data_IF_515002914895
#
_entry.id   IF_515002914895
#
_cell.length_a   1.000
_cell.length_b   1.000
_cell.length_c   1.000
_cell.angle_alpha   90.00
_cell.angle_beta   90.00
_cell.angle_gamma   90.00
#
_symmetry.space_group_name_H-M   'P 1'
#
loop_
_entity.id
_entity.type
_entity.pdbx_description
1 polymer ?
#
# COMPACT_ATOMS: atom_id res chain seq x y z
N UNK A 1 3.07 17.87 0.01
CA UNK A 1 1.59 17.79 -0.84
C UNK A 1 1.68 16.79 -1.85
N UNK A 2 0.74 15.71 -2.44
CA UNK A 2 0.68 14.71 -3.33
C UNK A 2 0.45 15.27 -4.50
N UNK A 3 1.50 15.58 -5.30
CA UNK A 3 0.88 15.95 -6.87
C UNK A 3 -0.11 15.10 -7.19
N UNK A 4 -0.66 15.13 -8.34
CA UNK A 4 -1.84 14.61 -9.29
C UNK A 4 -1.75 13.54 -9.42
N UNK A 5 -0.31 13.61 -10.36
CA UNK A 5 -0.22 12.18 -10.85
C UNK A 5 -0.27 11.05 -9.54
N UNK A 6 0.37 11.29 -8.97
CA UNK A 6 1.21 10.57 -7.42
C UNK A 6 -0.05 10.01 -6.92
N UNK A 7 -1.00 10.92 -6.81
CA UNK A 7 -2.27 10.66 -6.16
C UNK A 7 -3.32 9.51 -7.10
N UNK A 8 -2.90 10.07 -8.38
CA UNK A 8 -3.92 8.86 -9.14
C UNK A 8 -3.41 7.71 -9.31
N UNK A 9 -1.94 7.37 -9.89
CA UNK A 9 -1.30 6.33 -9.18
C UNK A 9 -1.76 5.49 -7.82
N UNK A 10 -1.34 6.14 -7.21
CA UNK A 10 -1.67 5.30 -5.74
C UNK A 10 -3.01 4.81 -5.17
N UNK A 11 -4.07 6.18 -6.19
CA UNK A 11 -5.44 5.39 -6.19
C UNK A 11 -5.76 4.08 -6.72
N UNK A 12 -5.42 4.62 -8.37
CA UNK A 12 -5.79 3.23 -9.22
C UNK A 12 -5.03 2.27 -8.93
N UNK A 13 -3.53 2.36 -9.05
CA UNK A 13 -2.86 1.30 -9.36
C UNK A 13 -2.10 0.75 -7.79
N UNK A 14 -2.14 1.75 -6.65
CA UNK A 14 -1.64 1.07 -5.43
C UNK A 14 -3.09 -0.02 -4.51
N UNK A 15 -3.74 1.11 -4.63
CA UNK A 15 -5.19 0.51 -3.42
C UNK A 15 -5.35 0.00 -3.86
N UNK A 16 -5.81 -0.66 -5.21
CA UNK A 16 -6.62 -2.25 -5.35
C UNK A 16 -6.17 -2.88 -5.25
N UNK A 17 -4.60 -3.35 -4.99
CA UNK A 17 -3.85 -4.64 -4.74
C UNK A 17 -3.39 -4.63 -3.41
N UNK A 18 -3.44 -3.53 -2.33
CA UNK A 18 -3.19 -3.48 -1.30
C UNK A 18 -4.03 -4.42 -0.44
N UNK A 19 -3.66 -5.61 0.44
CA UNK A 19 -4.19 -6.29 1.07
C UNK A 19 -5.27 -5.37 2.25
N UNK A 20 -5.64 -5.73 3.04
CA UNK A 20 -6.59 -5.06 4.34
C UNK A 20 -5.26 -5.18 5.76
N UNK A 21 -4.60 -6.07 5.32
CA UNK A 21 -3.54 -6.24 6.29
C UNK A 21 -2.61 -4.89 5.95
N UNK A 22 -2.02 -5.22 4.57
CA UNK A 22 -1.56 -4.27 4.04
C UNK A 22 -1.92 -2.41 4.56
N UNK A 23 -2.89 -2.35 4.29
CA UNK A 23 -3.34 -1.08 4.39
C UNK A 23 -3.22 -0.80 5.93
N UNK A 24 -3.65 -1.67 7.15
CA UNK A 24 -3.72 -1.39 8.14
C UNK A 24 -2.19 -0.99 8.93
N UNK A 25 -1.30 -1.99 8.12
CA UNK A 25 0.47 -2.02 8.38
C UNK A 25 1.07 -0.36 8.13
N UNK A 26 0.55 0.25 6.79
CA UNK A 26 1.12 1.35 6.26
C UNK A 26 0.24 2.34 7.02
N UNK A 27 -0.47 2.57 7.59
CA UNK A 27 -1.70 3.28 8.57
C UNK A 27 -1.25 3.69 9.46
N UNK A 28 -0.71 2.48 10.30
CA UNK A 28 0.81 2.19 11.64
C UNK A 28 2.07 2.62 11.64
N UNK A 29 2.69 2.49 10.59
CA UNK A 29 3.63 3.19 10.16
C UNK A 29 3.96 4.37 10.04
N UNK A 30 2.76 5.03 9.40
CA UNK A 30 2.97 6.17 8.49
C UNK A 30 2.56 7.12 10.06
N UNK A 31 1.82 6.57 10.85
CA UNK A 31 1.05 7.41 12.09
C UNK A 31 1.95 7.78 13.37
N UNK A 32 2.93 6.80 13.16
CA UNK A 32 3.44 6.42 14.21
C UNK A 32 5.04 7.33 13.98
N UNK A 33 5.45 7.16 12.49
CA UNK A 33 6.56 7.85 12.04
C UNK A 33 7.56 6.87 12.42
N UNK A 34 7.07 5.90 11.94
CA UNK A 34 7.98 4.68 12.31
C UNK A 34 9.18 4.66 11.35
N UNK A 35 10.73 4.18 12.51
CA UNK A 35 12.02 4.44 11.32
C UNK A 35 11.81 2.89 9.96
N UNK A 36 10.91 1.96 10.91
CA UNK A 36 10.84 0.72 9.74
C UNK A 36 10.14 1.30 8.62
N UNK A 37 9.72 2.09 8.10
CA UNK A 37 9.00 2.74 7.04
C UNK A 37 10.46 3.69 6.46
N UNK A 38 11.17 3.62 5.35
CA UNK A 38 12.38 4.00 4.80
C UNK A 38 11.93 4.77 3.34
N UNK A 39 12.48 5.35 3.25
CA UNK A 39 12.50 6.05 1.69
C UNK A 39 14.11 5.80 1.31
N UNK A 40 14.32 6.43 -0.54
CA UNK A 40 15.55 6.31 -1.35
C UNK A 40 16.42 4.86 -1.13
N UNK A 41 15.24 3.76 -0.90
CA UNK A 41 16.19 2.30 -0.81
C UNK A 41 14.44 1.50 -1.17
N UNK A 42 14.42 0.53 -1.90
CA UNK A 42 13.30 -0.26 -1.19
C UNK A 42 13.11 -0.88 0.25
N UNK A 43 14.55 -1.61 0.07
CA UNK A 43 14.60 -2.55 1.82
C UNK A 43 16.20 -2.56 1.89
N UNK A 44 16.05 -1.74 3.25
CA UNK A 44 17.75 -1.46 3.69
C UNK A 44 17.90 -2.96 4.58
N UNK A 45 17.57 -3.52 5.59
CA UNK A 45 17.49 -4.70 6.08
C UNK A 45 15.93 -5.04 6.40
N UNK A 46 15.31 -6.29 6.50
CA UNK A 46 14.35 -6.24 7.18
C UNK A 46 14.43 -6.19 8.47
N UNK A 47 14.03 -5.40 9.31
CA UNK A 47 11.94 -5.63 8.80
C UNK A 47 11.92 -3.44 8.24
N UNK A 48 13.44 -3.15 7.80
CA UNK A 48 13.07 -1.73 7.22
C UNK A 48 13.10 -1.66 5.88
N UNK A 49 11.65 -1.16 5.46
CA UNK A 49 11.69 -0.92 3.80
C UNK A 49 10.53 0.13 3.52
N UNK A 50 10.87 0.72 1.98
CA UNK A 50 9.76 1.62 1.62
C UNK A 50 8.31 1.14 1.83
N UNK A 51 7.41 2.02 1.29
CA UNK A 51 6.11 2.06 0.90
C UNK A 51 5.66 0.74 0.20
N UNK A 52 6.29 0.40 -0.64
CA UNK A 52 5.86 -0.88 -1.28
C UNK A 52 6.21 -2.01 -1.06
N UNK A 53 7.52 -2.02 -0.19
CA UNK A 53 8.09 -3.30 0.24
C UNK A 53 7.40 -3.52 1.64
N UNK A 54 6.85 -3.08 2.20
CA UNK A 54 5.80 -3.23 3.66
C UNK A 54 4.18 -3.71 2.84
N UNK A 55 3.75 -3.33 1.63
CA UNK A 55 2.92 -4.05 1.16
C UNK A 55 3.20 -5.06 1.16
N UNK A 56 4.66 -5.36 0.16
CA UNK A 56 4.87 -6.45 -0.25
C UNK A 56 5.09 -7.50 0.60
N UNK A 57 5.15 -7.05 1.81
CA UNK A 57 5.62 -8.46 3.15
C UNK A 57 4.02 -8.62 3.18
N UNK A 58 3.19 -8.18 2.98
CA UNK A 58 1.76 -8.34 3.98
C UNK A 58 0.83 -9.02 2.39
N UNK A 59 1.59 -9.33 1.84
CA UNK A 59 0.72 -9.46 0.07
C UNK A 59 1.32 -11.05 0.38
N UNK A 60 0.58 -12.13 -0.28
CA UNK A 60 0.21 -13.55 -0.38
C UNK A 60 1.45 -13.79 -1.68
N UNK A 61 1.32 -13.34 -2.14
CA UNK A 61 2.06 -13.73 -3.21
C UNK A 61 3.90 -12.84 -3.72
N UNK A 62 3.90 -11.87 -2.22
CA UNK A 62 5.29 -11.31 -2.56
C UNK A 62 5.90 -11.53 -1.18
N UNK A 63 4.78 -12.13 -0.16
CA UNK A 63 5.71 -11.87 1.05
C UNK A 63 6.59 -12.95 1.25
N UNK A 64 7.07 -13.80 0.78
CA UNK A 64 8.17 -14.51 0.63
C UNK A 64 9.91 -13.76 0.51
N UNK A 65 9.68 -12.90 -0.12
CA UNK A 65 10.64 -11.98 -1.02
C UNK A 65 11.27 -10.89 -0.15
N UNK A 66 12.69 -10.94 0.17
CA UNK A 66 12.87 -10.59 1.43
C UNK A 66 13.32 -9.16 0.70
N UNK A 67 14.72 -8.63 0.07
CA UNK A 67 14.98 -7.32 -0.29
C UNK A 67 14.51 -6.89 -1.70
N UNK A 68 13.67 -8.01 -2.50
CA UNK A 68 13.58 -7.29 -3.36
C UNK A 68 12.22 -7.41 -3.53
N UNK A 69 10.91 -7.52 -2.01
CA UNK A 69 9.98 -7.45 -1.83
C UNK A 69 9.07 -6.40 -2.86
N UNK A 70 8.97 -5.46 -2.62
CA UNK A 70 8.52 -4.38 -2.66
C UNK A 70 8.59 -4.14 -4.56
N UNK A 71 10.04 -4.16 -4.93
CA UNK A 71 10.21 -4.51 -6.44
C UNK A 71 9.31 -5.19 -7.04
N UNK A 72 9.08 -6.58 -6.53
CA UNK A 72 8.36 -7.76 -7.27
C UNK A 72 6.72 -7.11 -6.71
N UNK A 73 6.36 -6.51 -6.25
CA UNK A 73 5.03 -6.09 -6.13
C UNK A 73 4.52 -4.91 -6.72
N UNK A 74 5.62 -3.80 -7.37
CA UNK A 74 4.87 -3.07 -8.03
C UNK A 74 5.20 -3.44 -9.64
N UNK A 75 6.20 -4.64 -9.84
CA UNK A 75 6.25 -5.35 -11.47
C UNK A 75 4.86 -6.04 -11.64
N UNK A 76 4.62 -6.93 -10.60
CA UNK A 76 3.90 -8.38 -10.85
C UNK A 76 2.19 -7.83 -10.36
N UNK A 77 2.13 -7.39 -9.38
CA UNK A 77 0.84 -6.84 -8.69
C UNK A 77 0.46 -6.17 -8.89
N UNK A 78 0.76 -4.64 -8.97
CA UNK A 78 0.53 -3.20 -9.21
C UNK A 78 0.34 -2.87 -10.72
N UNK A 79 1.31 -3.79 -11.88
CA UNK A 79 1.35 -3.01 -13.30
C UNK A 79 2.39 -2.21 -13.26
N UNK A 80 3.30 -1.66 -12.46
CA UNK A 80 4.40 -0.42 -12.41
C UNK A 80 5.43 -1.02 -12.62
N UNK A 81 6.04 0.18 -13.46
CA UNK A 81 7.84 0.53 -13.30
C UNK A 81 8.09 0.57 -12.28
N UNK A 82 8.93 0.52 -10.99
CA UNK A 82 9.56 0.96 -9.84
C UNK A 82 10.17 2.60 -10.36
N UNK A 83 11.12 2.55 -12.29
CA UNK A 83 11.53 3.59 -12.02
C UNK A 83 11.21 4.69 -12.70
N UNK A 84 9.79 4.56 -12.91
CA UNK A 84 8.83 5.23 -13.30
C UNK A 84 7.28 5.94 -12.30
N UNK A 85 7.37 4.81 -11.52
CA UNK A 85 6.28 5.37 -10.40
C UNK A 85 6.41 6.51 -9.95
N UNK A 86 5.86 7.06 -10.09
CA UNK A 86 4.94 8.65 -9.08
C UNK A 86 5.14 8.66 -7.94
N UNK A 87 4.65 7.37 -7.47
CA UNK A 87 4.33 7.58 -6.05
C UNK A 87 5.90 7.31 -5.17
N UNK A 88 6.77 5.68 -5.92
CA UNK A 88 8.08 5.87 -5.27
C UNK A 88 8.92 7.14 -5.45
N UNK A 89 8.93 8.11 -6.56
CA UNK A 89 9.54 9.09 -7.03
C UNK A 89 9.28 10.47 -5.95
N UNK A 90 7.93 10.60 -5.63
CA UNK A 90 7.24 11.53 -4.28
C UNK A 90 8.35 11.22 -3.24
N UNK A 91 7.81 9.82 -2.69
CA UNK A 91 8.22 9.32 -1.49
C UNK A 91 10.09 9.60 -1.15
N UNK A 92 10.65 8.68 -2.16
CA UNK A 92 11.89 8.70 -1.93
C UNK A 92 12.29 10.12 -2.02
N UNK A 93 12.08 11.28 -2.21
CA UNK A 93 12.68 13.00 -2.36
C UNK A 93 11.89 13.33 -1.23
N UNK A 94 10.60 13.32 -0.86
CA UNK A 94 10.17 14.36 0.20
C UNK A 94 9.61 13.69 1.17
N UNK A 95 9.40 12.05 1.24
CA UNK A 95 9.06 11.82 2.74
C UNK A 95 9.34 11.82 4.39
N UNK A 96 10.94 12.15 4.16
CA UNK A 96 11.42 12.85 5.82
C UNK A 96 11.42 14.03 5.63
N UNK A 97 11.03 14.86 5.14
CA UNK A 97 10.77 15.89 5.32
C UNK A 97 9.57 16.63 5.04
N UNK A 98 8.24 15.90 4.75
CA UNK A 98 7.36 15.97 3.97
C UNK A 98 5.94 15.61 4.85
N UNK A 99 5.93 16.04 5.70
CA UNK A 99 4.62 16.01 6.75
C UNK A 99 3.49 15.17 5.64
N UNK A 100 3.24 16.68 5.51
CA UNK A 100 1.74 16.51 4.54
C UNK A 100 1.67 15.31 3.49
N UNK A 101 2.93 15.37 2.80
CA UNK A 101 2.46 13.78 2.30
C UNK A 101 2.18 12.78 2.65
N UNK A 102 3.13 12.17 4.29
CA UNK A 102 3.15 10.98 5.01
C UNK A 102 1.25 11.56 5.38
N UNK A 103 0.49 12.44 5.86
CA UNK A 103 -0.91 12.61 6.37
C UNK A 103 -1.47 12.71 5.22
N UNK A 104 -1.10 12.75 3.83
CA UNK A 104 -2.42 12.38 3.09
C UNK A 104 -2.19 11.12 2.67
N UNK A 105 -1.19 10.49 2.43
CA UNK A 105 -1.19 8.66 2.19
C UNK A 105 -2.23 8.24 3.86
N UNK A 106 -2.00 8.39 4.93
CA UNK A 106 -2.22 8.35 5.71
C UNK A 106 -4.30 8.27 5.32
N UNK A 107 -4.60 9.38 5.09
CA UNK A 107 -5.86 9.87 5.01
C UNK A 107 -6.15 8.70 3.74
N UNK A 108 -5.60 9.09 2.89
CA UNK A 108 -6.56 7.91 1.86
C UNK A 108 -6.30 6.96 2.08
N UNK A 109 -5.31 6.03 2.89
CA UNK A 109 -5.47 5.01 3.06
C UNK A 109 -6.62 4.52 4.46
N UNK A 110 -7.16 5.10 5.33
CA UNK A 110 -7.82 5.37 6.10
C UNK A 110 -9.37 5.08 5.47
N UNK A 111 -9.56 6.48 4.41
CA UNK A 111 -11.00 6.32 3.39
C UNK A 111 -10.64 4.89 3.01
N UNK A 112 -10.04 4.24 2.06
CA UNK A 112 -9.92 3.19 1.51
C UNK A 112 -10.12 2.14 2.56
N UNK A 113 -9.74 2.01 4.14
CA UNK A 113 -10.09 0.97 4.92
C UNK A 113 -11.43 0.94 5.06
N UNK A 114 -12.15 2.64 5.96
CA UNK A 114 -13.75 2.67 5.99
C UNK A 114 -14.35 1.94 4.49
N UNK A 115 -14.15 2.58 3.13
CA UNK A 115 -15.10 2.27 2.23
C UNK A 115 -15.01 0.59 2.10
N UNK A 116 -14.08 0.12 2.33
CA UNK A 116 -13.91 -1.41 2.57
C UNK A 116 -15.01 -1.89 3.26
N UNK A 117 -14.87 -1.43 4.48
CA UNK A 117 -15.66 -1.75 5.95
C UNK A 117 -17.19 -1.35 5.69
N UNK A 118 -17.15 -0.43 5.02
CA UNK A 118 -18.94 -0.64 4.43
C UNK A 118 -19.43 -1.30 3.43
N UNK A 119 -18.65 -1.94 2.49
CA UNK A 119 -18.90 -2.77 1.40
C UNK A 119 -19.68 -3.59 2.00
N UNK A 120 -21.44 -3.69 1.51
CA UNK A 120 -22.31 -4.87 2.23
C UNK A 120 -21.26 -6.32 1.66
N UNK A 121 -21.05 -7.11 2.78
CA UNK A 121 -20.87 -8.17 2.70
C UNK A 121 -21.65 -9.62 1.79
N UNK A 122 -23.03 -8.43 1.77
CA UNK A 122 -24.04 -9.26 0.45
C UNK A 122 -23.59 -9.65 -0.67
N UNK A 123 -22.61 -8.82 -1.31
CA UNK A 123 -21.70 -8.95 -2.54
C UNK A 123 -21.31 -9.93 -2.33
N UNK A 124 -20.99 -10.88 -1.64
CA UNK A 124 -20.54 -11.27 -1.25
C UNK A 124 -21.20 -12.93 -0.95
N UNK A 125 -22.38 -12.60 -0.86
CA UNK A 125 -22.66 -13.03 -0.24
C UNK A 125 -23.20 -13.17 -0.79
N UNK A 126 -23.41 -13.25 -0.87
CA UNK A 126 -23.83 -13.57 -1.34
C UNK A 126 -23.42 -13.95 -1.32
N UNK A 127 -23.43 -14.17 -1.90
CA UNK A 127 -23.16 -14.48 -1.30
C UNK A 127 -22.62 -15.12 -1.01
N UNK A 128 -22.69 -15.32 -1.31
CA UNK A 128 -22.36 -16.17 -0.29
C UNK A 128 -22.62 -16.46 0.12
N UNK A 129 -22.91 -16.54 -0.37
CA UNK A 129 -23.27 -16.76 0.03
C UNK A 129 -23.69 -16.56 0.23
N UNK A 130 -23.91 -17.53 -0.52
CA UNK A 130 -24.05 -17.86 -0.42
C UNK A 130 -23.35 -18.04 -0.70
N UNK A 131 -23.57 -17.87 -0.53
CA UNK A 131 -24.03 -17.94 -0.68
C UNK A 131 -23.40 -18.40 0.14
N UNK A 132 -23.79 -18.65 -0.52
CA UNK A 132 -24.11 -18.98 0.26
C UNK A 132 -23.62 -19.27 0.93
N UNK A 133 -24.01 -19.57 0.45
CA UNK A 133 -24.19 -19.53 0.79
C UNK A 133 -24.16 -19.53 0.58
N UNK A 134 -24.97 -20.30 0.13
CA UNK A 134 -24.70 -20.17 0.23
C UNK A 134 -24.46 -20.03 0.63
N UNK A 135 -24.73 -20.04 0.28
CA UNK A 135 -24.86 -20.05 0.31
C UNK A 135 -24.93 -19.85 0.79
#
# INVERSE_FOLDING_TARGET
MLSQECTREFKNSWLPNITGVGVDRLIDLLEKGSPLLIHGSFTRSVPMGCLATHIAWNHPRTAKHTLDAGICWLNHIAGLNPATSHVIREWDRCAEYDYDMRCELTSILKQERERRHQLPTKTVATNRIADLVNV
#
